data_IF_690696727018
#
_entry.id   IF_690696727018
#
_cell.length_a   1.000
_cell.length_b   1.000
_cell.length_c   1.000
_cell.angle_alpha   90.00
_cell.angle_beta   90.00
_cell.angle_gamma   90.00
#
_symmetry.space_group_name_H-M   'P 1'
#
loop_
_entity.id
_entity.type
_entity.pdbx_description
1 polymer ?
#
# COMPACT_ATOMS: atom_id res chain seq x y z
N UNK A 1 -9.55 2.04 18.72
CA UNK A 1 -10.07 2.10 17.36
C UNK A 1 -9.31 2.86 16.72
N UNK A 2 -8.69 3.23 15.31
CA UNK A 2 -8.37 4.18 14.08
C UNK A 2 -9.11 4.19 13.11
N UNK A 3 -9.69 5.11 12.70
CA UNK A 3 -10.96 5.38 11.46
C UNK A 3 -10.27 6.83 11.00
N UNK A 4 -11.16 6.84 9.65
CA UNK A 4 -10.99 7.74 8.32
C UNK A 4 -9.69 8.68 8.78
N UNK A 5 -10.58 9.47 9.85
CA UNK A 5 -9.86 10.85 10.62
C UNK A 5 -8.35 10.68 11.43
N UNK A 6 -7.80 9.39 11.32
CA UNK A 6 -6.51 9.02 12.10
C UNK A 6 -5.59 8.78 10.65
N UNK A 7 -6.03 8.57 9.37
CA UNK A 7 -5.13 8.71 8.16
C UNK A 7 -4.37 9.64 7.91
N UNK A 8 -3.03 9.38 7.74
CA UNK A 8 -2.17 10.52 7.53
C UNK A 8 -1.99 10.58 6.10
N UNK A 9 -2.05 11.98 5.76
CA UNK A 9 -2.45 12.84 4.48
C UNK A 9 -0.88 13.16 4.05
N UNK A 10 -0.83 13.10 2.74
CA UNK A 10 0.31 13.62 1.52
C UNK A 10 0.89 15.37 2.60
N UNK A 11 1.93 14.89 2.61
CA UNK A 11 3.11 16.20 3.76
C UNK A 11 3.26 15.67 5.35
N UNK A 12 2.22 15.07 5.53
CA UNK A 12 3.19 14.33 7.07
C UNK A 12 4.17 13.96 6.68
N UNK A 13 5.18 14.27 7.51
CA UNK A 13 6.78 13.71 7.73
C UNK A 13 6.64 12.25 7.69
N UNK A 14 5.98 11.47 8.40
CA UNK A 14 5.91 9.89 8.72
C UNK A 14 5.51 9.18 7.56
N UNK A 15 5.32 9.69 6.56
CA UNK A 15 4.83 8.86 5.16
C UNK A 15 5.98 8.94 4.33
N UNK A 16 7.28 9.74 4.51
CA UNK A 16 8.38 9.47 3.68
C UNK A 16 9.90 8.88 4.60
N UNK A 17 9.18 8.17 5.93
CA UNK A 17 10.12 7.45 6.68
C UNK A 17 10.35 6.11 6.37
N UNK A 18 11.25 5.17 5.80
CA UNK A 18 11.46 4.13 6.04
C UNK A 18 11.04 3.47 7.26
N UNK A 19 10.42 2.22 7.18
CA UNK A 19 9.83 1.48 8.46
C UNK A 19 10.23 0.43 8.83
N UNK A 20 10.41 0.07 10.08
CA UNK A 20 10.91 -0.94 10.82
C UNK A 20 10.29 -2.58 10.43
N UNK A 21 11.25 -3.53 10.70
CA UNK A 21 10.74 -4.35 10.44
C UNK A 21 9.52 -4.81 11.57
N UNK A 22 8.64 -5.69 11.27
CA UNK A 22 7.77 -6.47 11.97
C UNK A 22 8.74 -7.63 13.04
N UNK A 23 8.29 -7.33 14.27
CA UNK A 23 9.35 -8.35 15.20
C UNK A 23 8.43 -9.49 16.11
N UNK A 24 9.08 -10.47 16.56
CA UNK A 24 7.86 -11.11 17.49
C UNK A 24 7.51 -10.66 18.74
N UNK A 25 7.86 -9.71 18.93
CA UNK A 25 6.89 -8.54 19.95
C UNK A 25 5.73 -8.21 19.72
N UNK A 26 6.32 -7.79 18.20
CA UNK A 26 5.11 -7.10 17.71
C UNK A 26 3.95 -7.95 17.05
N UNK A 27 4.17 -9.33 17.48
CA UNK A 27 2.98 -9.75 17.03
C UNK A 27 1.60 -9.83 18.30
N UNK A 28 1.74 -9.55 19.35
CA UNK A 28 0.63 -9.23 19.87
C UNK A 28 -0.28 -7.99 19.37
N UNK A 29 0.26 -6.88 18.62
CA UNK A 29 -0.60 -5.59 18.06
C UNK A 29 -0.76 -5.88 17.26
N UNK A 30 -0.41 -7.14 16.32
CA UNK A 30 -1.17 -7.48 14.50
C UNK A 30 -2.32 -7.57 14.34
N UNK A 31 -3.25 -8.12 14.92
CA UNK A 31 -4.92 -8.28 14.83
C UNK A 31 -5.66 -6.70 14.67
N UNK A 32 -5.07 -6.05 16.11
CA UNK A 32 -5.69 -4.35 16.05
C UNK A 32 -4.84 -3.64 14.92
N UNK A 33 -3.49 -3.89 14.72
CA UNK A 33 -3.26 -3.13 13.47
C UNK A 33 -4.21 -3.46 11.84
N UNK A 34 -4.31 -4.52 11.73
CA UNK A 34 -4.77 -5.41 10.88
C UNK A 34 -6.47 -5.11 10.69
N UNK A 35 -7.65 -4.78 11.91
CA UNK A 35 -8.25 -4.07 12.35
C UNK A 35 -8.28 -2.88 11.72
N UNK A 36 -7.86 -1.64 12.31
CA UNK A 36 -7.48 -1.04 12.42
C UNK A 36 -7.42 -0.35 10.67
N UNK A 37 -6.49 -1.05 9.83
CA UNK A 37 -6.28 -0.86 8.49
C UNK A 37 -7.56 -0.95 7.71
N UNK A 38 -8.36 -2.68 8.04
CA UNK A 38 -9.84 -2.58 7.30
C UNK A 38 -10.71 -1.60 7.35
N UNK A 39 -10.86 -1.21 8.82
CA UNK A 39 -11.86 -0.12 9.09
C UNK A 39 -11.38 1.11 8.68
N UNK A 40 -10.25 1.56 8.52
CA UNK A 40 -9.93 2.72 7.67
C UNK A 40 -9.99 2.41 6.10
N UNK A 41 -9.62 1.49 5.37
CA UNK A 41 -10.08 1.12 4.19
C UNK A 41 -11.89 1.26 4.05
N UNK A 42 -12.60 0.59 4.52
CA UNK A 42 -13.85 0.59 4.59
C UNK A 42 -14.47 1.75 4.30
N UNK A 43 -14.01 3.08 5.45
CA UNK A 43 -14.01 4.11 5.10
C UNK A 43 -14.11 4.86 3.96
N UNK A 44 -12.99 4.54 3.80
CA UNK A 44 -12.38 5.12 2.28
C UNK A 44 -13.51 4.14 1.21
N UNK A 45 -13.58 3.30 0.95
CA UNK A 45 -14.30 2.51 -0.12
C UNK A 45 -15.88 3.61 -0.11
N UNK A 46 -16.25 3.03 1.36
CA UNK A 46 -17.56 4.11 1.35
C UNK A 46 -17.65 5.17 1.23
N UNK A 47 -16.96 6.41 1.58
CA UNK A 47 -16.58 7.83 1.03
C UNK A 47 -16.47 8.12 -0.58
N UNK A 48 -15.09 7.41 -1.10
CA UNK A 48 -14.48 7.91 -1.88
C UNK A 48 -14.94 6.93 -3.44
N UNK A 49 -15.37 5.80 -3.25
CA UNK A 49 -15.59 4.52 -4.05
C UNK A 49 -14.18 4.07 -4.39
N UNK A 50 -13.42 3.96 -4.04
CA UNK A 50 -11.73 3.09 -4.07
C UNK A 50 -11.17 2.50 -2.72
N UNK A 51 -10.28 1.92 -3.50
CA UNK A 51 -9.40 1.28 -2.21
C UNK A 51 -9.17 -0.40 -2.30
N UNK A 52 -8.24 -0.74 -2.32
CA UNK A 52 -7.84 -1.99 -2.30
C UNK A 52 -6.49 -2.48 -1.52
N UNK A 53 -5.75 -1.72 -1.41
CA UNK A 53 -4.35 -1.98 0.22
C UNK A 53 -4.44 -0.48 0.60
N UNK A 54 -3.88 -0.93 1.72
CA UNK A 54 -3.43 0.02 3.02
C UNK A 54 -2.32 -0.45 3.66
N UNK A 55 -1.08 0.58 3.63
CA UNK A 55 0.34 0.15 4.57
C UNK A 55 0.27 0.77 5.99
N UNK A 56 0.80 -0.08 7.02
CA UNK A 56 0.32 0.46 8.12
C UNK A 56 1.14 2.30 7.89
N UNK A 57 2.13 2.65 8.05
CA UNK A 57 2.60 4.06 8.17
C UNK A 57 2.06 4.56 7.44
N UNK A 58 0.68 4.49 6.97
CA UNK A 58 -0.11 5.67 6.63
C UNK A 58 -1.45 5.84 7.63
N UNK A 59 -1.33 4.80 8.68
CA UNK A 59 -1.76 4.72 9.78
C UNK A 59 -0.73 5.52 11.37
N UNK A 60 0.02 6.05 11.08
CA UNK A 60 1.35 6.14 11.71
C UNK A 60 2.08 4.95 12.53
N UNK A 61 1.99 3.89 12.41
CA UNK A 61 2.25 2.75 12.15
C UNK A 61 3.26 1.82 12.00
N UNK A 62 4.82 2.56 12.22
CA UNK A 62 5.80 2.38 11.01
C UNK A 62 6.81 1.45 11.38
N UNK A 63 6.14 0.45 10.81
CA UNK A 63 6.25 -1.27 10.54
C UNK A 63 6.01 -1.58 9.31
N UNK A 64 6.93 -2.70 9.03
CA UNK A 64 6.84 -2.94 7.33
C UNK A 64 5.56 -4.05 7.63
N UNK A 65 4.65 -3.56 7.20
CA UNK A 65 3.44 -4.32 6.94
C UNK A 65 2.34 -3.59 6.05
N UNK A 66 1.37 -4.23 5.23
CA UNK A 66 0.23 -3.87 4.45
C UNK A 66 -0.48 -4.62 4.33
N UNK A 67 -1.70 -4.19 4.28
CA UNK A 67 -3.14 -4.81 4.08
C UNK A 67 -3.91 -4.55 2.78
N UNK A 68 -4.12 -6.00 2.05
CA UNK A 68 -4.81 -5.95 0.87
C UNK A 68 -6.51 -6.41 0.95
N UNK A 69 -6.90 -6.27 0.36
CA UNK A 69 -8.53 -6.80 0.19
C UNK A 69 -9.30 -6.45 -1.24
N UNK A 70 -8.77 -7.49 -2.14
CA UNK A 70 -9.17 -7.49 -3.44
C UNK A 70 -10.50 -8.73 -3.39
N UNK A 71 -9.80 -9.48 -3.56
CA UNK A 71 -10.93 -11.01 -3.30
C UNK A 71 -11.34 -11.07 -2.09
N UNK A 72 -10.17 -11.38 -1.12
CA UNK A 72 -10.41 -11.37 -0.09
C UNK A 72 -9.19 -10.84 0.86
N UNK A 73 -9.25 -10.83 2.05
CA UNK A 73 -8.28 -10.44 3.04
C UNK A 73 -6.88 -10.72 3.18
N UNK A 74 -5.75 -10.28 2.99
CA UNK A 74 -3.96 -10.24 2.84
C UNK A 74 -3.53 -9.69 3.61
N UNK A 75 -2.90 -10.24 4.39
CA UNK A 75 -1.89 -9.12 5.54
C UNK A 75 -0.07 -9.42 4.92
N UNK A 76 0.40 -8.85 4.67
CA UNK A 76 1.99 -8.81 3.98
C UNK A 76 2.68 -8.29 5.04
N UNK A 77 3.82 -9.29 5.51
CA UNK A 77 4.59 -8.54 7.02
C UNK A 77 5.78 -9.08 6.48
N UNK A 78 7.12 -8.08 6.55
CA UNK A 78 8.58 -7.93 5.98
C UNK A 78 8.25 -8.54 4.67
N UNK A 79 7.83 -7.49 3.94
CA UNK A 79 7.84 -8.46 2.82
C UNK A 79 9.19 -8.01 1.70
N UNK A 80 9.55 -8.94 0.55
CA UNK A 80 11.23 -8.50 0.02
C UNK A 80 10.74 -8.79 -1.69
N UNK A 81 10.49 -7.68 -2.60
CA UNK A 81 10.56 -7.83 -3.64
C UNK A 81 12.01 -8.98 -4.51
N UNK A 82 11.52 -9.94 -5.08
CA UNK A 82 12.70 -10.66 -5.25
C UNK A 82 12.90 -10.86 -6.84
N UNK A 83 11.70 -10.43 -7.48
CA UNK A 83 12.37 -10.48 -9.10
C UNK A 83 11.17 -9.29 -9.67
N UNK A 84 11.80 -8.98 -10.62
CA UNK A 84 10.34 -7.90 -11.37
C UNK A 84 10.51 -7.96 -12.85
N UNK A 85 9.50 -7.96 -13.68
CA UNK A 85 9.62 -8.20 -15.34
C UNK A 85 10.23 -6.95 -15.95
N UNK A 86 10.89 -7.43 -16.49
CA UNK A 86 11.72 -6.14 -17.68
C UNK A 86 10.68 -5.48 -18.06
N UNK A 87 9.38 -6.32 -18.40
CA UNK A 87 8.41 -4.97 -18.73
C UNK A 87 7.58 -4.35 -18.11
N UNK A 88 7.44 -2.93 -18.37
CA UNK A 88 6.45 -1.73 -17.27
C UNK A 88 5.19 -1.51 -18.09
N UNK A 89 4.51 -1.20 -17.57
CA UNK A 89 3.02 -0.36 -17.93
C UNK A 89 2.62 0.86 -17.52
N UNK A 90 2.13 1.75 -18.08
CA UNK A 90 1.84 3.28 -17.23
C UNK A 90 0.58 3.50 -17.07
N UNK A 91 0.06 3.61 -16.09
CA UNK A 91 -0.98 4.36 -15.09
C UNK A 91 -1.03 5.09 -14.48
N UNK A 92 -2.56 5.52 -13.91
CA UNK A 92 -3.02 6.70 -13.35
C UNK A 92 -3.30 6.25 -11.63
N UNK A 93 -2.24 6.23 -10.95
CA UNK A 93 -2.48 5.96 -10.12
C UNK A 93 -2.85 6.33 -8.66
N UNK A 94 -3.50 5.98 -7.18
CA UNK A 94 -4.09 6.84 -6.30
C UNK A 94 -4.02 6.28 -5.31
N UNK A 95 -4.44 7.46 -4.20
CA UNK A 95 -3.75 6.73 -3.16
C UNK A 95 -4.72 7.25 -1.90
N UNK A 96 -5.10 6.51 -0.89
CA UNK A 96 -5.88 7.02 -0.06
C UNK A 96 -5.61 8.45 0.62
N UNK A 97 -3.75 8.48 0.95
CA UNK A 97 -3.61 9.89 1.50
C UNK A 97 -3.42 11.15 0.89
N UNK A 98 -4.23 10.85 -0.50
CA UNK A 98 -4.37 11.85 -1.26
C UNK A 98 -5.92 11.87 -2.28
N UNK A 99 -6.80 11.18 -1.95
CA UNK A 99 -7.55 10.39 -2.59
C UNK A 99 -8.82 11.34 -3.61
N UNK A 100 -7.98 12.43 -3.99
CA UNK A 100 -8.85 13.48 -5.12
C UNK A 100 -7.58 13.00 -5.96
N UNK A 101 -6.66 13.03 -5.87
CA UNK A 101 -5.15 13.27 -6.63
C UNK A 101 -5.12 12.34 -7.63
N UNK A 102 -4.74 11.52 -8.64
CA UNK A 102 -4.22 10.60 -9.28
C UNK A 102 -2.97 11.36 -10.19
N UNK A 103 -1.94 10.25 -9.97
CA UNK A 103 -0.51 10.63 -10.63
C UNK A 103 -0.60 9.48 -11.44
N UNK A 104 0.22 10.02 -12.61
CA UNK A 104 0.88 9.12 -13.73
C UNK A 104 2.76 8.44 -13.18
N UNK A 105 2.15 6.99 -13.42
CA UNK A 105 3.25 6.34 -13.25
C UNK A 105 3.65 5.32 -13.99
N UNK A 106 5.10 4.62 -13.81
CA UNK A 106 5.52 3.59 -14.28
C UNK A 106 5.83 2.45 -13.38
N UNK A 107 4.86 1.48 -13.09
CA UNK A 107 5.12 0.32 -12.81
C UNK A 107 5.32 -1.24 -13.83
N UNK A 108 5.92 -2.13 -13.28
CA UNK A 108 6.53 -3.55 -13.38
C UNK A 108 5.40 -4.19 -13.43
N UNK A 109 4.81 -4.92 -14.82
CA UNK A 109 3.96 -6.14 -14.93
C UNK A 109 3.61 -7.06 -14.57
N UNK A 110 4.73 -7.63 -13.96
CA UNK A 110 4.60 -8.87 -13.20
C UNK A 110 5.68 -8.82 -11.55
N UNK A 111 5.61 -9.29 -10.73
CA UNK A 111 6.46 -9.53 -9.53
C UNK A 111 6.50 -10.86 -8.91
N UNK A 112 7.54 -11.64 -8.01
CA UNK A 112 7.76 -12.18 -7.29
C UNK A 112 8.15 -11.40 -5.89
N UNK A 113 7.24 -12.00 -4.60
CA UNK A 113 7.41 -11.59 -3.57
C UNK A 113 7.31 -12.75 -2.50
N UNK A 114 8.36 -11.89 -0.89
CA UNK A 114 8.42 -12.75 -0.33
C UNK A 114 7.84 -12.51 0.87
N UNK A 115 7.41 -12.99 1.53
CA UNK A 115 6.75 -12.30 3.09
C UNK A 115 6.65 -12.96 4.14
N UNK A 116 5.72 -12.67 5.02
CA UNK A 116 5.33 -13.88 6.51
C UNK A 116 3.68 -13.38 6.53
N UNK A 117 3.02 -13.96 6.66
CA UNK A 117 1.60 -14.14 6.34
C UNK A 117 1.09 -13.44 7.87
N UNK A 118 -0.76 -13.32 7.98
CA UNK A 118 -0.90 -12.57 9.75
C UNK A 118 -0.25 -13.75 10.80
N UNK A 119 0.11 -15.15 10.69
CA UNK A 119 0.33 -15.89 11.65
C UNK A 119 1.72 -16.10 11.33
N UNK A 120 2.63 -15.54 10.83
CA UNK A 120 4.40 -15.27 10.95
C UNK A 120 4.68 -16.70 9.51
N UNK A 121 3.79 -17.82 8.90
CA UNK A 121 4.40 -18.32 7.87
C UNK A 121 4.76 -17.79 7.23
N UNK A 122 6.08 -18.08 5.84
CA UNK A 122 6.75 -17.60 4.96
C UNK A 122 5.94 -17.97 3.66
N UNK A 123 6.08 -16.97 3.25
CA UNK A 123 5.05 -17.43 1.66
C UNK A 123 5.63 -16.19 0.63
N UNK A 124 5.14 -17.33 -0.51
CA UNK A 124 6.45 -16.84 -1.89
C UNK A 124 4.63 -16.54 -2.65
N UNK A 125 4.73 -15.46 -3.94
CA UNK A 125 3.71 -15.16 -3.96
C UNK A 125 4.03 -14.69 -5.81
N UNK A 126 4.11 -15.19 -6.75
CA UNK A 126 3.94 -14.62 -8.11
C UNK A 126 2.90 -13.95 -8.77
N UNK A 127 2.81 -12.73 -8.94
CA UNK A 127 1.88 -11.69 -9.10
C UNK A 127 2.31 -11.69 -11.13
N UNK A 128 1.32 -12.21 -11.79
CA UNK A 128 1.73 -11.83 -13.11
C UNK A 128 0.74 -10.73 -13.71
N UNK A 129 -0.76 -10.23 -12.69
CA UNK A 129 -1.70 -9.68 -12.90
C UNK A 129 -0.96 -7.86 -12.73
N UNK A 130 -1.32 -7.28 -13.80
CA UNK A 130 -0.78 -5.93 -13.76
C UNK A 130 -1.59 -5.26 -12.53
N UNK A 131 -2.67 -5.30 -12.71
CA UNK A 131 -3.64 -4.69 -11.40
C UNK A 131 -3.06 -4.91 -9.80
N UNK A 132 -2.81 -6.34 -9.60
CA UNK A 132 -2.53 -6.50 -8.46
C UNK A 132 -0.69 -6.39 -8.29
N UNK A 133 -0.20 -6.68 -9.28
CA UNK A 133 1.41 -5.91 -9.37
C UNK A 133 1.49 -4.70 -9.30
N UNK A 134 1.17 -3.88 -9.53
CA UNK A 134 0.44 -2.14 -9.15
C UNK A 134 0.61 -1.68 -8.07
N UNK A 135 -0.87 -2.53 -7.28
CA UNK A 135 -1.51 -2.30 -6.16
C UNK A 135 -0.03 -3.00 -5.01
N UNK A 136 0.48 -3.93 -5.30
CA UNK A 136 1.77 -4.51 -4.09
C UNK A 136 2.59 -3.84 -4.49
N UNK A 137 3.01 -3.50 -5.51
CA UNK A 137 4.50 -2.07 -5.72
C UNK A 137 4.08 -0.94 -5.00
N UNK A 138 2.67 -0.46 -5.47
CA UNK A 138 2.29 1.02 -4.31
C UNK A 138 2.50 0.77 -2.72
N UNK A 139 2.25 -0.52 -2.12
CA UNK A 139 2.03 -0.72 -0.88
C UNK A 139 3.61 -1.16 -0.43
N UNK A 140 4.29 -1.55 -0.80
CA UNK A 140 5.32 -1.62 -1.10
C UNK A 140 5.90 -0.52 -0.78
N UNK A 141 6.07 0.47 -1.33
CA UNK A 141 7.18 1.84 -1.42
C UNK A 141 6.63 2.44 -0.37
N UNK A 142 5.44 2.13 -0.01
CA UNK A 142 5.26 3.50 1.46
C UNK A 142 5.73 2.57 2.72
N UNK A 143 6.12 1.21 2.29
CA UNK A 143 6.82 0.72 3.69
C UNK A 143 8.95 1.29 3.50
N UNK A 144 8.78 1.90 2.33
CA UNK A 144 10.42 2.68 2.03
C UNK A 144 10.12 4.18 1.86
N UNK A 145 8.65 4.64 2.57
CA UNK A 145 9.09 6.19 2.59
C UNK A 145 8.77 6.64 0.90
N UNK A 146 8.00 6.07 0.04
CA UNK A 146 8.07 6.55 -1.64
C UNK A 146 6.37 6.23 -1.25
N UNK A 147 5.91 7.44 -1.79
CA UNK A 147 4.41 7.99 -2.36
C UNK A 147 4.49 7.40 -3.90
N UNK A 148 3.59 7.13 -4.46
CA UNK A 148 3.15 7.90 -5.95
C UNK A 148 3.68 8.85 -6.46
N UNK A 149 3.33 9.88 -5.78
CA UNK A 149 3.95 11.43 -6.01
C UNK A 149 5.33 11.44 -6.52
N UNK A 150 6.24 10.39 -6.13
CA UNK A 150 7.79 10.60 -5.87
C UNK A 150 8.18 9.86 -7.29
N UNK A 151 7.13 8.98 -7.19
CA UNK A 151 7.41 7.84 -8.85
C UNK A 151 6.63 8.84 -9.98
N UNK A 152 5.96 9.81 -9.76
CA UNK A 152 5.44 10.72 -10.71
C UNK A 152 6.25 10.57 -12.58
N UNK A 153 5.67 10.28 -13.54
CA UNK A 153 6.96 10.61 -14.91
C UNK A 153 7.32 11.60 -15.29
N UNK A 154 6.92 13.22 -15.05
CA UNK A 154 7.01 14.30 -15.22
C UNK A 154 6.07 15.04 -14.49
N UNK A 155 6.54 16.25 -14.67
CA UNK A 155 5.35 17.52 -13.42
C UNK A 155 4.01 17.62 -14.65
N UNK A 156 3.71 16.82 -15.17
CA UNK A 156 2.45 17.38 -15.75
C UNK A 156 2.06 15.62 -15.61
N UNK A 157 2.39 14.89 -14.40
CA UNK A 157 1.62 13.67 -14.24
C UNK A 157 0.51 13.45 -13.40
N UNK A 158 0.19 14.68 -13.02
CA UNK A 158 -0.86 14.99 -12.37
C UNK A 158 -2.21 15.48 -12.59
N UNK A 159 -3.70 15.08 -12.16
CA UNK A 159 -4.88 15.22 -12.73
C UNK A 159 -6.05 14.90 -11.12
N UNK A 160 -6.79 15.81 -11.09
CA UNK A 160 -7.52 15.72 -10.11
C UNK A 160 -8.98 14.28 -10.70
N UNK A 161 -8.80 13.91 -9.47
CA UNK A 161 -10.09 12.94 -9.87
C UNK A 161 -11.11 13.31 -10.27
N UNK A 162 -11.83 12.88 -11.54
CA UNK A 162 -13.04 13.43 -11.93
C UNK A 162 -14.66 12.87 -10.96
N UNK A 163 -15.18 13.40 -10.89
CA UNK A 163 -16.27 12.94 -10.12
C UNK A 163 -17.05 11.98 -11.23
N UNK A 164 -17.79 10.63 -10.68
CA UNK A 164 -18.44 10.12 -11.75
C UNK A 164 -20.29 9.83 -11.62
#
# INVERSE_FOLDING_TARGET
>A
MKHLKDLLLLGDPRLYQVCDPVTEDDKLFIDEWVRDLHNVMEEIRAKYNFGRGIAAPQLGIMKRLFYLNVTEPQVIINPEITWTSDEQFTLWDDCMSFPNLLVQVNRYKSLKIKFLNRIFEPQEWLIEEPKMAELVQHEYDHLDGVLCTMRAIDEKSFRWRTKK
#
